data_IF_128476724987
#
_entry.id   IF_128476724987
#
_cell.length_a   1.000
_cell.length_b   1.000
_cell.length_c   1.000
_cell.angle_alpha   90.00
_cell.angle_beta   90.00
_cell.angle_gamma   90.00
#
_symmetry.space_group_name_H-M   'P 1'
#
loop_
_entity.id
_entity.type
_entity.pdbx_description
1 polymer ?
#
# COMPACT_ATOMS: atom_id res chain seq x y z
N UNK A 1 -13.75 11.08 4.78
CA UNK A 1 -12.47 11.57 4.54
C UNK A 1 -12.35 12.80 5.37
N UNK A 2 -13.19 13.38 5.11
CA UNK A 2 -12.85 15.01 6.22
C UNK A 2 -13.45 14.76 7.52
N UNK A 3 -14.39 13.20 8.00
CA UNK A 3 -14.41 12.92 9.76
C UNK A 3 -13.03 12.34 9.75
N UNK A 4 -12.15 11.80 8.80
CA UNK A 4 -11.29 10.91 9.08
C UNK A 4 -10.13 11.66 9.47
N UNK A 5 -9.88 12.53 8.98
CA UNK A 5 -8.79 13.66 9.05
C UNK A 5 -7.52 13.12 8.63
N UNK A 6 -6.57 13.73 9.29
CA UNK A 6 -5.11 13.70 8.81
C UNK A 6 -4.64 12.02 9.08
N UNK A 7 -4.91 11.83 10.16
CA UNK A 7 -4.66 10.42 10.61
C UNK A 7 -4.96 9.23 9.99
N UNK A 8 -6.08 9.51 9.26
CA UNK A 8 -6.65 8.37 7.76
C UNK A 8 -5.56 8.58 6.50
N UNK A 9 -5.46 9.84 6.37
CA UNK A 9 -4.19 10.04 4.93
C UNK A 9 -3.47 9.45 5.62
N UNK A 10 -2.57 9.62 6.59
CA UNK A 10 -1.13 9.74 7.48
C UNK A 10 -1.14 8.17 7.07
N UNK A 11 -2.39 7.12 7.62
CA UNK A 11 -2.56 5.82 7.82
C UNK A 11 -2.64 4.99 6.22
N UNK A 12 -3.37 6.11 5.69
CA UNK A 12 -3.15 4.82 4.07
C UNK A 12 -1.98 5.23 3.12
N UNK A 13 -1.16 6.29 3.39
CA UNK A 13 0.55 6.89 3.34
C UNK A 13 1.40 6.20 3.77
N UNK A 14 1.29 5.25 5.20
CA UNK A 14 1.87 4.07 5.41
C UNK A 14 1.79 2.87 5.17
N UNK A 15 0.27 2.60 5.00
CA UNK A 15 -0.14 1.36 4.55
C UNK A 15 -0.12 0.84 2.66
N UNK A 16 0.10 2.24 1.74
CA UNK A 16 0.42 1.94 0.54
C UNK A 16 1.88 1.77 0.23
N UNK A 17 2.54 1.92 1.59
CA UNK A 17 4.52 1.24 1.33
C UNK A 17 4.69 -0.28 2.00
N UNK A 18 3.38 -0.70 2.66
CA UNK A 18 3.71 -2.06 4.02
C UNK A 18 3.99 -2.93 2.25
N UNK A 19 3.77 -2.43 0.56
CA UNK A 19 4.37 -3.17 -0.09
C UNK A 19 5.63 -3.34 -0.79
N UNK A 20 6.29 -2.49 -0.06
CA UNK A 20 7.85 -2.68 -0.10
C UNK A 20 8.59 -4.05 0.34
N UNK A 21 7.92 -4.43 1.23
CA UNK A 21 7.75 -5.70 2.09
C UNK A 21 7.70 -6.89 1.25
N UNK A 22 6.49 -6.77 0.48
CA UNK A 22 6.22 -7.91 -0.80
C UNK A 22 7.18 -7.59 -1.86
N UNK A 23 7.41 -6.67 -2.14
CA UNK A 23 8.47 -6.62 -3.30
C UNK A 23 9.65 -6.74 -3.01
N UNK A 24 10.50 -6.66 -2.21
CA UNK A 24 11.43 -7.40 -1.48
C UNK A 24 11.87 -8.82 -1.16
N UNK A 25 10.29 -9.44 -0.65
CA UNK A 25 10.10 -10.47 -0.72
C UNK A 25 10.32 -11.52 -2.06
N UNK A 26 9.63 -11.06 -2.84
CA UNK A 26 9.36 -11.21 -4.34
C UNK A 26 11.06 -11.41 -5.24
N UNK A 27 11.69 -10.50 -4.94
CA UNK A 27 12.74 -10.30 -5.13
C UNK A 27 13.72 -11.28 -5.18
N UNK A 28 13.59 -11.84 -3.42
CA UNK A 28 14.30 -12.63 -3.19
C UNK A 28 13.97 -13.92 -3.66
N UNK A 29 13.04 -14.28 -3.75
CA UNK A 29 12.28 -15.89 -4.51
C UNK A 29 12.46 -15.23 -6.26
N UNK A 30 13.23 -14.56 -6.74
CA UNK A 30 13.34 -14.61 -7.83
C UNK A 30 11.73 -14.32 -9.00
N UNK A 31 10.90 -13.70 -8.35
CA UNK A 31 9.89 -13.35 -9.44
C UNK A 31 9.97 -11.93 -9.21
N UNK A 32 8.69 -11.82 -10.18
CA UNK A 32 8.28 -10.30 -10.79
C UNK A 32 8.25 -9.41 -9.16
N UNK A 33 9.17 -8.87 -8.72
CA UNK A 33 8.93 -8.05 -7.77
C UNK A 33 8.12 -6.39 -8.09
N UNK A 34 7.46 -5.95 -9.19
CA UNK A 34 6.38 -5.07 -9.07
C UNK A 34 5.20 -5.54 -8.99
N UNK A 35 4.98 -6.72 -9.06
CA UNK A 35 3.65 -7.29 -8.25
C UNK A 35 3.64 -7.50 -7.01
N UNK A 36 4.62 -7.14 -5.76
CA UNK A 36 4.62 -6.98 -4.70
C UNK A 36 4.04 -5.22 -4.41
N UNK A 37 4.98 -4.45 -4.92
CA UNK A 37 4.33 -3.02 -4.56
C UNK A 37 3.11 -3.09 -5.48
N UNK A 38 2.48 -3.39 -6.01
CA UNK A 38 0.71 -3.12 -6.62
C UNK A 38 0.01 -3.95 -5.33
N UNK A 39 0.48 -4.74 -4.54
CA UNK A 39 -0.25 -5.46 -3.24
C UNK A 39 -0.30 -4.64 -2.20
N UNK A 40 0.86 -3.81 -2.25
CA UNK A 40 0.54 -2.52 -1.19
C UNK A 40 -0.37 -1.46 -1.17
N UNK A 41 -1.61 -1.76 -1.76
CA UNK A 41 -3.03 -1.45 -2.06
C UNK A 41 -4.00 -1.92 -0.54
N UNK A 42 -5.02 -1.24 0.13
CA UNK A 42 -5.53 -1.54 1.07
C UNK A 42 -6.91 -2.24 0.41
N UNK A 43 -7.08 -3.53 0.80
CA UNK A 43 -8.95 -3.57 0.63
C UNK A 43 -9.45 -3.29 0.94
N UNK A 44 -10.85 -3.01 0.44
CA UNK A 44 -12.27 -1.88 1.03
C UNK A 44 -12.46 -2.64 2.84
N UNK A 45 -12.74 -3.83 2.24
CA UNK A 45 -12.96 -4.77 3.40
C UNK A 45 -12.16 -4.68 4.66
N UNK A 46 -11.18 -3.86 4.74
CA UNK A 46 -10.34 -3.61 5.89
C UNK A 46 -11.36 -2.59 6.85
N UNK A 47 -11.90 -1.78 6.17
CA UNK A 47 -13.15 -1.22 7.07
C UNK A 47 -14.15 -1.77 8.09
N UNK A 48 -14.64 -3.02 7.93
CA UNK A 48 -15.10 -3.90 9.05
C UNK A 48 -13.97 -4.22 10.02
N UNK A 49 -13.01 -4.20 10.09
CA UNK A 49 -11.96 -4.70 11.09
C UNK A 49 -12.07 -4.09 12.28
N UNK A 50 -12.58 -2.89 12.67
CA UNK A 50 -12.79 -1.83 14.28
C UNK A 50 -13.92 -2.26 14.05
N UNK A 51 -15.26 -1.84 13.67
CA UNK A 51 -16.34 -2.73 14.28
C UNK A 51 -16.35 -4.40 14.42
N UNK A 52 -15.19 -5.49 13.76
CA UNK A 52 -15.16 -6.31 14.42
C UNK A 52 -14.18 -6.02 15.76
N UNK A 53 -13.72 -5.72 15.86
CA UNK A 53 -12.69 -5.78 17.13
C UNK A 53 -13.53 -5.25 18.57
N UNK A 54 -13.89 -4.14 18.01
CA UNK A 54 -15.42 -3.80 19.20
C UNK A 54 -16.73 -4.69 19.21
N UNK A 55 -16.53 -5.62 18.15
CA UNK A 55 -18.05 -6.64 18.93
C UNK A 55 -16.86 -8.13 19.79
N UNK A 56 -15.79 -8.30 19.49
CA UNK A 56 -14.74 -9.09 20.62
C UNK A 56 -14.43 -8.03 22.09
N UNK A 57 -14.29 -6.47 22.25
CA UNK A 57 -14.32 -6.07 23.24
C UNK A 57 -14.57 -4.66 23.12
N UNK A 58 -16.14 -4.88 23.79
CA UNK A 58 -16.71 -3.52 24.13
C UNK A 58 -16.20 -2.16 24.44
N UNK A 59 -15.08 -2.18 25.23
CA UNK A 59 -14.24 -0.76 25.58
C UNK A 59 -13.59 -0.92 24.33
N UNK A 60 -13.75 -1.03 23.32
CA UNK A 60 -13.42 -0.44 21.85
C UNK A 60 -14.49 0.40 21.43
N UNK A 61 -15.42 -0.09 21.52
CA UNK A 61 -16.98 0.53 20.78
C UNK A 61 -16.65 2.10 20.84
N UNK A 62 -15.85 2.75 21.57
CA UNK A 62 -15.73 4.36 21.50
C UNK A 62 -14.87 5.13 20.94
N UNK A 63 -14.00 3.64 19.55
CA UNK A 63 -12.94 4.45 19.23
C UNK A 63 -13.58 4.00 17.60
N UNK A 64 -14.17 3.03 17.90
CA UNK A 64 -14.46 1.85 16.43
C UNK A 64 -15.02 3.23 15.44
N UNK A 65 -16.25 4.14 15.75
CA UNK A 65 -16.56 4.76 14.54
C UNK A 65 -15.53 5.49 13.47
N UNK A 66 -14.89 6.08 14.67
CA UNK A 66 -13.60 6.85 14.87
C UNK A 66 -12.47 6.12 13.38
N UNK A 67 -12.17 4.75 14.21
CA UNK A 67 -11.17 3.90 13.36
C UNK A 67 -11.86 3.61 12.08
N UNK A 68 -12.84 2.98 11.86
CA UNK A 68 -13.86 2.67 10.74
C UNK A 68 -13.72 3.96 9.58
N UNK A 69 -14.01 5.41 9.96
CA UNK A 69 -13.98 6.27 9.17
C UNK A 69 -12.35 6.31 8.77
N UNK A 70 -10.97 6.20 9.68
CA UNK A 70 -10.11 6.04 9.31
C UNK A 70 -9.18 5.31 8.75
N UNK A 71 -9.63 4.00 8.81
CA UNK A 71 -9.65 2.75 7.57
C UNK A 71 -10.52 3.08 6.45
N UNK A 72 -11.44 3.80 6.36
CA UNK A 72 -12.07 4.01 4.74
C UNK A 72 -11.55 4.99 4.50
N UNK A 73 -10.87 6.01 4.84
CA UNK A 73 -9.69 6.98 4.39
C UNK A 73 -8.39 6.47 3.89
N UNK A 74 -7.66 5.71 4.64
CA UNK A 74 -7.13 5.05 4.34
C UNK A 74 -7.18 3.71 3.05
N UNK A 75 -8.22 3.13 3.00
CA UNK A 75 -8.07 2.63 1.26
C UNK A 75 -8.62 3.21 0.34
N UNK A 76 -8.59 4.70 0.29
CA UNK A 76 -8.93 5.25 -0.18
C UNK A 76 -7.20 6.29 -0.81
N UNK A 77 -7.00 6.61 0.02
CA UNK A 77 -5.52 7.01 -0.33
C UNK A 77 -4.59 5.78 -0.61
N UNK A 78 -4.41 4.85 -0.21
CA UNK A 78 -3.88 3.75 -0.81
C UNK A 78 -4.70 3.58 -2.16
N UNK A 79 -5.57 3.16 -2.78
CA UNK A 79 -5.73 2.69 -4.05
C UNK A 79 -5.48 4.31 -5.03
N UNK A 80 -5.16 5.34 -4.30
CA UNK A 80 -4.82 6.42 -5.35
C UNK A 80 -3.37 6.19 -5.47
N UNK A 81 -2.78 6.00 -4.13
CA UNK A 81 -1.29 6.19 -4.54
C UNK A 81 -0.51 5.05 -4.90
N UNK A 82 -1.26 3.74 -4.90
CA UNK A 82 -0.96 2.11 -5.75
C UNK A 82 -0.36 2.54 -7.38
N UNK A 83 -1.40 2.84 -7.95
CA UNK A 83 -0.99 3.12 -9.54
C UNK A 83 0.15 4.14 -9.39
N UNK A 84 0.23 5.48 -8.84
CA UNK A 84 1.50 6.21 -9.21
C UNK A 84 2.69 5.87 -8.32
N UNK A 85 3.15 4.78 -7.41
CA UNK A 85 4.00 3.94 -7.41
C UNK A 85 4.82 3.07 -8.01
N UNK A 86 3.49 1.84 -8.22
CA UNK A 86 3.31 1.08 -9.47
C UNK A 86 4.16 1.66 -10.29
N UNK A 87 3.74 2.79 -11.09
CA UNK A 87 4.12 3.60 -12.31
C UNK A 87 5.46 3.94 -12.32
N UNK A 88 5.60 4.32 -11.52
CA UNK A 88 6.70 5.52 -11.09
C UNK A 88 7.84 4.08 -10.96
N UNK A 89 7.84 2.90 -10.16
CA UNK A 89 8.59 2.01 -10.08
C UNK A 89 8.75 1.19 -11.26
N UNK A 90 8.04 0.83 -12.07
CA UNK A 90 8.14 0.08 -13.57
C UNK A 90 9.11 1.25 -14.39
N UNK A 91 8.34 2.46 -14.58
CA UNK A 91 9.75 3.42 -15.50
C UNK A 91 11.25 3.17 -14.77
N UNK A 92 11.47 3.36 -13.58
CA UNK A 92 13.01 3.11 -13.30
C UNK A 92 13.54 1.82 -13.59
N UNK A 93 12.87 0.78 -13.32
CA UNK A 93 13.38 -0.90 -13.73
C UNK A 93 13.57 -1.13 -15.20
N UNK A 94 12.48 -0.16 -16.12
CA UNK A 94 12.54 -0.27 -17.45
C UNK A 94 14.00 0.62 -18.36
N UNK A 95 13.91 1.62 -17.77
CA UNK A 95 15.32 2.64 -17.86
C UNK A 95 16.58 1.69 -17.10
N UNK A 96 16.84 1.00 -15.92
CA UNK A 96 17.83 0.47 -15.55
C UNK A 96 18.13 -0.62 -16.06
N UNK A 97 16.69 -1.44 -16.72
CA UNK A 97 17.18 -2.34 -17.71
C UNK A 97 17.87 -2.52 -18.94
N UNK A 98 17.90 -1.31 -19.77
CA UNK A 98 18.00 -0.56 -21.05
C UNK A 98 19.64 -0.15 -20.90
N UNK A 99 19.86 0.72 -19.41
CA UNK A 99 21.19 0.80 -19.17
C UNK A 99 22.29 0.09 -19.62
N UNK A 100 21.42 -1.41 -18.79
CA UNK A 100 22.00 -2.10 -18.41
C UNK A 100 23.08 -3.12 -19.79
N UNK A 101 21.53 -2.99 -20.77
CA UNK A 101 21.76 -3.61 -22.16
C UNK A 101 22.66 -2.73 -23.03
N UNK A 102 22.85 -1.37 -22.86
CA UNK A 102 24.07 -0.47 -23.40
C UNK A 102 25.52 -1.00 -23.11
N UNK A 103 25.28 -1.19 -21.35
CA UNK A 103 26.88 -1.10 -21.34
C UNK A 103 27.31 -2.62 -21.68
N UNK A 104 26.29 -3.50 -21.56
CA UNK A 104 26.71 -4.96 -22.32
C UNK A 104 26.78 -4.99 -23.74
N UNK A 105 26.48 -4.20 -24.78
CA UNK A 105 26.50 -3.86 -25.80
C UNK A 105 27.76 -2.84 -26.16
N UNK A 106 28.32 -2.28 -25.40
CA UNK A 106 29.80 -1.38 -25.30
C UNK A 106 31.00 -2.17 -24.79
N UNK A 107 30.86 -3.28 -24.39
CA UNK A 107 32.12 -4.20 -24.27
C UNK A 107 32.45 -5.54 -24.65
#
# INVERSE_FOLDING_TARGET
IVEAGGPGILLGVIAALTGIGAYVLLKLFKEEPIIGLATGSTAGNAVATPAAVAAADPSMAVVATMATAQVAAACVVSAILCPLIVTYAFKILQKNKMKKLQKEAAA
#
